data_IF_143391301226
#
_entry.id   IF_143391301226
#
_cell.length_a   1.000
_cell.length_b   1.000
_cell.length_c   1.000
_cell.angle_alpha   90.00
_cell.angle_beta   90.00
_cell.angle_gamma   90.00
#
_symmetry.space_group_name_H-M   'P 1'
#
loop_
_entity.id
_entity.type
_entity.pdbx_description
1 polymer ?
#
# COMPACT_ATOMS: atom_id res chain seq x y z
N UNK A 1 18.45 5.79 16.44
CA UNK A 1 18.25 5.57 14.49
C UNK A 1 17.32 6.51 14.01
N UNK A 2 16.07 6.90 14.70
CA UNK A 2 15.39 8.48 14.40
C UNK A 2 16.02 9.10 13.90
N UNK A 3 16.96 10.16 15.08
CA UNK A 3 17.39 11.45 14.70
C UNK A 3 18.16 11.00 13.54
N UNK A 4 19.32 10.06 13.34
CA UNK A 4 20.36 9.54 12.16
C UNK A 4 19.16 9.76 11.16
N UNK A 5 18.13 9.38 10.90
CA UNK A 5 17.97 8.86 9.61
C UNK A 5 17.02 10.75 9.45
N UNK A 6 16.64 11.04 10.10
CA UNK A 6 15.82 12.40 10.05
C UNK A 6 17.01 13.53 9.75
N UNK A 7 17.90 13.24 10.53
CA UNK A 7 19.20 13.97 9.71
C UNK A 7 19.72 14.50 8.27
N UNK A 8 19.63 12.77 7.92
CA UNK A 8 20.26 12.33 6.86
C UNK A 8 19.07 12.71 5.61
N UNK A 9 18.06 12.35 6.19
CA UNK A 9 17.20 12.46 4.47
C UNK A 9 16.59 14.14 4.69
N UNK A 10 16.28 14.71 5.88
CA UNK A 10 16.02 16.15 5.56
C UNK A 10 17.64 16.97 5.10
N UNK A 11 18.44 16.60 5.41
CA UNK A 11 19.95 16.89 4.56
C UNK A 11 20.08 16.99 3.21
N UNK A 12 19.34 15.83 2.79
CA UNK A 12 19.20 15.20 1.14
C UNK A 12 20.59 14.24 1.13
N UNK A 13 21.43 13.76 2.36
CA UNK A 13 22.01 13.05 2.56
C UNK A 13 21.86 11.38 2.51
N UNK A 14 20.58 11.13 1.34
CA UNK A 14 20.35 9.91 0.64
C UNK A 14 21.37 8.56 0.82
N UNK A 15 22.70 8.56 0.24
CA UNK A 15 23.30 7.43 0.40
C UNK A 15 23.49 7.51 1.71
N UNK A 16 23.82 8.22 2.67
CA UNK A 16 23.65 7.63 3.97
C UNK A 16 22.37 7.15 4.94
N UNK A 17 21.54 7.41 4.04
CA UNK A 17 20.02 6.28 4.58
C UNK A 17 20.09 5.23 4.12
N UNK A 18 20.63 4.94 2.95
CA UNK A 18 21.04 3.76 1.91
C UNK A 18 21.74 2.77 2.90
N UNK A 19 23.03 3.11 3.35
CA UNK A 19 23.75 2.42 4.00
C UNK A 19 23.20 2.50 5.37
N UNK A 20 22.26 3.42 5.67
CA UNK A 20 21.79 2.48 7.34
C UNK A 20 20.95 1.76 7.07
N UNK A 21 19.99 1.75 5.91
CA UNK A 21 18.85 0.54 5.51
C UNK A 21 19.63 -0.71 5.57
N UNK A 22 20.98 -0.94 4.81
CA UNK A 22 21.15 -2.11 4.58
C UNK A 22 22.56 -2.87 5.72
N UNK A 23 22.90 -1.41 6.79
CA UNK A 23 23.74 -1.94 7.61
C UNK A 23 22.59 -2.73 9.01
N UNK A 24 21.39 -2.30 9.02
CA UNK A 24 20.78 -2.90 10.01
C UNK A 24 19.47 -3.74 9.74
N UNK A 25 18.81 -4.66 10.45
CA UNK A 25 17.40 -5.30 10.26
C UNK A 25 16.73 -4.52 9.60
N UNK A 26 15.78 -5.05 8.34
CA UNK A 26 15.02 -4.07 7.55
C UNK A 26 14.12 -3.41 8.38
N UNK A 27 13.28 -4.76 9.36
CA UNK A 27 12.21 -4.08 9.97
C UNK A 27 12.61 -3.00 11.26
N UNK A 28 13.33 -3.23 11.93
CA UNK A 28 14.53 -1.89 12.74
C UNK A 28 14.35 -0.73 11.89
N UNK A 29 14.74 -0.92 10.77
CA UNK A 29 14.96 0.39 10.10
C UNK A 29 13.20 0.74 9.18
N UNK A 30 12.27 -0.04 8.91
CA UNK A 30 10.97 0.49 8.65
C UNK A 30 10.72 1.17 9.54
N UNK A 31 10.64 0.75 10.91
CA UNK A 31 9.75 1.57 12.18
C UNK A 31 10.81 3.07 12.60
N UNK A 32 11.73 2.71 12.38
CA UNK A 32 12.72 3.67 12.79
C UNK A 32 12.48 4.55 11.71
N UNK A 33 11.92 4.55 10.57
CA UNK A 33 11.73 5.78 9.31
C UNK A 33 10.84 6.10 8.93
N UNK A 34 9.68 5.19 9.68
CA UNK A 34 8.18 5.55 9.26
C UNK A 34 8.09 6.59 10.79
N UNK A 35 8.69 6.54 11.51
CA UNK A 35 9.08 6.78 12.83
C UNK A 35 9.26 8.34 12.52
N UNK A 36 10.66 8.51 12.26
CA UNK A 36 10.88 9.73 11.70
C UNK A 36 10.15 10.73 10.94
N UNK A 37 9.73 9.62 10.07
CA UNK A 37 8.74 10.48 9.29
C UNK A 37 7.02 11.02 9.57
N UNK A 38 6.50 10.33 10.81
CA UNK A 38 5.54 11.45 11.56
C UNK A 38 6.02 11.66 11.92
N UNK A 39 6.92 12.03 12.67
CA UNK A 39 7.27 13.37 13.49
C UNK A 39 7.59 14.97 12.22
N UNK A 40 7.97 14.81 11.58
CA UNK A 40 8.30 15.77 10.56
C UNK A 40 7.02 16.23 9.18
N UNK A 41 6.48 15.10 8.97
CA UNK A 41 5.52 14.89 7.75
C UNK A 41 6.27 15.38 6.46
N UNK A 42 7.53 15.35 6.36
CA UNK A 42 8.08 16.22 5.00
C UNK A 42 8.41 15.19 4.03
N UNK A 43 7.89 15.59 2.65
CA UNK A 43 8.06 14.50 1.58
C UNK A 43 9.44 14.44 1.24
N UNK A 44 10.53 15.03 1.88
CA UNK A 44 11.79 14.70 1.79
C UNK A 44 12.16 13.26 2.08
N UNK A 45 11.25 12.48 3.00
CA UNK A 45 11.40 11.14 3.55
C UNK A 45 11.23 9.89 2.05
N UNK A 46 9.43 11.05 1.40
CA UNK A 46 9.51 10.11 0.12
C UNK A 46 10.62 10.13 -0.79
N UNK A 47 10.82 11.66 -0.81
CA UNK A 47 12.02 11.97 -2.45
C UNK A 47 13.21 10.76 -2.08
N UNK A 48 13.22 10.21 -0.77
CA UNK A 48 14.92 9.51 -0.36
C UNK A 48 14.46 8.40 -0.94
N UNK A 49 12.98 7.85 -0.51
CA UNK A 49 12.42 6.30 -1.00
C UNK A 49 12.88 6.34 -2.69
N UNK A 50 12.10 7.30 -3.01
CA UNK A 50 12.08 7.53 -4.73
C UNK A 50 14.06 7.70 -5.54
N UNK A 51 14.63 8.21 -4.61
CA UNK A 51 16.23 8.29 -4.92
C UNK A 51 16.67 6.74 -5.17
N UNK A 52 16.29 6.07 -3.82
CA UNK A 52 16.75 4.69 -3.72
C UNK A 52 15.99 3.78 -4.48
N UNK A 53 14.85 3.90 -5.34
CA UNK A 53 14.11 3.19 -5.98
C UNK A 53 15.12 3.20 -7.46
N UNK A 54 15.25 4.32 -7.64
CA UNK A 54 16.06 4.94 -9.36
C UNK A 54 17.24 4.04 -9.15
N UNK A 55 18.12 3.55 -7.98
CA UNK A 55 19.48 3.10 -8.11
C UNK A 55 18.92 1.27 -8.18
N UNK A 56 18.32 1.34 -7.22
CA UNK A 56 17.58 -0.19 -7.52
C UNK A 56 16.45 -0.20 -6.29
N UNK A 57 15.81 -1.04 -7.34
CA UNK A 57 14.55 -1.37 -7.24
C UNK A 57 14.12 -2.95 -6.58
N UNK A 58 13.55 -2.62 -5.45
CA UNK A 58 13.17 -3.54 -4.56
C UNK A 58 11.99 -3.65 -4.20
N UNK A 59 10.96 -4.77 -3.78
CA UNK A 59 9.75 -4.65 -2.54
C UNK A 59 9.84 -4.09 -1.36
N UNK A 60 11.33 -4.43 -1.01
CA UNK A 60 10.99 -3.73 0.67
C UNK A 60 10.93 -2.04 0.40
N UNK A 61 11.83 -1.43 -0.29
CA UNK A 61 11.72 -0.02 -0.74
C UNK A 61 10.09 0.71 -1.10
N UNK A 62 9.37 -0.27 -1.99
CA UNK A 62 7.98 -0.18 -2.21
C UNK A 62 6.92 -0.01 -0.94
N UNK A 63 7.14 -1.07 -0.49
CA UNK A 63 6.78 -1.59 0.79
C UNK A 63 6.94 -0.76 2.14
N UNK A 64 7.67 0.37 2.00
CA UNK A 64 8.10 1.23 3.35
C UNK A 64 7.83 2.45 2.57
N UNK A 65 7.66 2.95 1.37
CA UNK A 65 6.73 3.94 0.23
C UNK A 65 5.74 3.58 0.78
N UNK A 66 4.97 2.34 0.22
CA UNK A 66 3.39 2.59 0.74
C UNK A 66 2.79 3.18 2.02
N UNK A 67 3.79 2.46 3.46
CA UNK A 67 3.94 2.44 4.46
C UNK A 67 3.20 4.08 4.69
N UNK A 68 4.94 4.87 4.24
CA UNK A 68 4.80 5.97 4.12
C UNK A 68 3.34 6.89 3.78
N UNK A 69 3.17 6.60 2.70
CA UNK A 69 2.11 6.94 2.18
C UNK A 69 0.55 6.98 2.95
N UNK A 70 0.45 6.15 3.09
CA UNK A 70 -0.40 5.43 3.85
C UNK A 70 -1.42 5.80 5.10
N UNK A 71 0.28 6.68 5.64
CA UNK A 71 0.28 6.92 7.18
C UNK A 71 1.25 8.08 7.47
N UNK A 72 2.68 8.76 7.83
CA UNK A 72 3.14 9.52 7.91
C UNK A 72 2.43 10.67 7.13
N UNK A 73 2.33 10.10 5.37
CA UNK A 73 1.82 11.33 4.54
C UNK A 73 0.50 11.55 3.95
N UNK A 74 -0.31 10.76 4.74
CA UNK A 74 -1.60 10.46 4.44
C UNK A 74 -2.57 11.26 3.65
N UNK A 75 -1.92 12.64 3.89
CA UNK A 75 -3.02 14.16 4.20
C UNK A 75 -2.29 14.87 2.54
N UNK A 76 -1.39 14.33 2.08
CA UNK A 76 -0.86 14.76 0.83
C UNK A 76 -1.71 14.52 -0.18
N UNK A 77 -2.61 15.16 -1.31
CA UNK A 77 -2.79 15.49 -2.11
C UNK A 77 -2.37 14.28 -3.16
N UNK A 78 -2.59 12.98 -3.60
CA UNK A 78 -2.20 12.04 -4.13
C UNK A 78 -1.70 10.81 -3.66
N UNK A 79 -1.60 11.08 -2.39
CA UNK A 79 -0.68 9.99 -1.12
C UNK A 79 -0.87 8.71 -1.38
N UNK A 80 -2.33 8.36 -1.34
CA UNK A 80 -3.22 7.49 -1.67
C UNK A 80 -2.99 6.86 -2.99
N UNK A 81 -3.10 7.22 -3.69
CA UNK A 81 -3.22 7.20 -5.33
C UNK A 81 -1.44 6.67 -5.65
N UNK A 82 -0.39 6.76 -4.38
CA UNK A 82 0.87 6.95 -5.14
C UNK A 82 0.69 5.70 -4.51
N UNK A 83 0.45 5.38 -3.47
CA UNK A 83 0.52 3.84 -2.22
C UNK A 83 -0.08 2.85 -3.16
N UNK A 84 -1.20 2.87 -3.65
CA UNK A 84 -1.73 1.90 -5.15
C UNK A 84 -0.89 2.15 -5.92
N UNK A 85 -0.04 2.75 -6.44
CA UNK A 85 0.94 2.45 -7.99
C UNK A 85 2.29 1.62 -6.62
N UNK A 86 2.77 2.15 -5.62
CA UNK A 86 3.74 1.36 -5.22
C UNK A 86 3.45 -0.32 -4.66
N UNK A 87 2.18 -0.18 -4.24
CA UNK A 87 1.14 -1.76 -4.17
C UNK A 87 1.10 -2.59 -5.66
N UNK A 88 1.06 -2.20 -6.09
CA UNK A 88 1.19 -2.66 -7.93
C UNK A 88 2.51 -3.13 -7.97
N UNK A 89 3.74 -2.07 -7.95
CA UNK A 89 5.26 -2.59 -8.47
C UNK A 89 5.32 -3.75 -7.27
N UNK A 90 5.40 -3.80 -6.10
CA UNK A 90 5.22 -4.87 -5.58
C UNK A 90 5.09 -6.19 -5.93
N UNK A 91 3.77 -5.83 -6.14
CA UNK A 91 3.05 -7.80 -6.26
C UNK A 91 3.96 -7.51 -8.14
N UNK A 92 3.68 -6.61 -8.77
CA UNK A 92 4.54 -7.11 -10.16
C UNK A 92 6.01 -7.68 -9.95
N UNK A 93 6.98 -7.34 -8.57
CA UNK A 93 8.34 -7.44 -8.63
C UNK A 93 8.12 -8.98 -8.27
N UNK A 94 7.58 -9.29 -7.01
CA UNK A 94 7.11 -10.49 -6.55
C UNK A 94 6.32 -11.43 -7.31
N UNK A 95 5.88 -10.87 -8.32
CA UNK A 95 4.92 -11.88 -9.61
C UNK A 95 3.66 -12.25 -8.84
N UNK A 96 3.23 -11.21 -7.71
CA UNK A 96 2.03 -11.71 -6.98
C UNK A 96 2.06 -13.26 -6.11
N UNK A 97 3.21 -13.13 -5.78
CA UNK A 97 3.68 -14.51 -4.71
C UNK A 97 4.08 -13.53 -3.25
N UNK A 98 3.96 -12.84 -2.69
CA UNK A 98 4.56 -11.81 -1.56
C UNK A 98 2.94 -11.76 -1.00
N UNK A 99 2.44 -12.13 -0.31
CA UNK A 99 1.00 -11.88 1.08
C UNK A 99 1.05 -10.63 1.18
N UNK A 100 2.19 -10.12 1.52
CA UNK A 100 2.43 -8.75 2.25
C UNK A 100 1.53 -7.56 1.18
N UNK A 101 2.63 -7.83 0.17
CA UNK A 101 2.05 -6.73 -1.08
C UNK A 101 0.73 -6.86 -1.39
N UNK A 102 0.01 -7.97 -1.49
CA UNK A 102 -1.91 -8.17 -1.86
C UNK A 102 -2.26 -7.81 -0.57
N UNK A 103 -2.01 -7.90 0.14
CA UNK A 103 -2.85 -7.45 1.73
C UNK A 103 -2.96 -5.81 1.89
N UNK A 104 -1.90 -4.99 1.40
CA UNK A 104 -1.91 -3.74 1.05
C UNK A 104 -2.22 -3.00 0.07
N UNK A 105 -2.51 -3.93 -0.70
CA UNK A 105 -3.86 -3.65 -1.59
C UNK A 105 -5.22 -3.79 -1.39
N UNK A 106 -5.48 -4.90 -0.35
CA UNK A 106 -6.51 -4.85 0.44
C UNK A 106 -6.99 -4.14 1.57
N UNK A 107 -5.90 -3.05 1.93
CA UNK A 107 -5.55 -2.06 3.11
C UNK A 107 -6.15 -0.87 2.23
N UNK A 108 -5.76 -0.38 1.09
CA UNK A 108 -6.52 0.24 -0.05
C UNK A 108 -7.77 0.48 -0.19
N UNK A 109 -8.63 -1.01 -0.24
CA UNK A 109 -10.15 -1.12 -0.37
C UNK A 109 -10.95 -0.58 1.28
N UNK A 110 -10.26 -1.16 2.00
CA UNK A 110 -10.67 -0.60 3.42
C UNK A 110 -10.74 0.95 3.68
N UNK A 111 -10.30 1.81 3.05
CA UNK A 111 -10.82 3.28 3.40
C UNK A 111 -11.62 3.59 2.99
N UNK A 112 -12.38 4.77 3.40
CA UNK A 112 -13.66 5.20 3.59
C UNK A 112 -13.64 5.59 2.04
N UNK A 113 -12.57 6.29 1.05
CA UNK A 113 -12.86 6.42 -0.47
C UNK A 113 -11.89 5.37 -0.52
N UNK A 114 -12.70 4.20 -1.13
CA UNK A 114 -11.81 3.02 -1.84
C UNK A 114 -10.72 3.70 -2.94
N UNK A 115 -9.71 3.12 -3.21
CA UNK A 115 -8.85 3.66 -4.52
C UNK A 115 -8.78 2.13 -5.15
N UNK A 116 -9.44 1.26 -4.85
CA UNK A 116 -9.89 0.18 -5.49
C UNK A 116 -11.48 -0.50 -5.69
N UNK A 117 -11.67 -1.55 -6.25
CA UNK A 117 -13.05 -1.74 -6.93
C UNK A 117 -13.41 -3.29 -5.94
N UNK A 118 -14.31 -3.65 -5.78
CA UNK A 118 -14.83 -4.77 -5.38
C UNK A 118 -14.35 -5.83 -6.04
N UNK A 119 -14.03 -5.95 -7.03
CA UNK A 119 -13.66 -6.62 -8.39
C UNK A 119 -12.54 -6.93 -7.75
N UNK A 120 -11.35 -5.91 -7.59
CA UNK A 120 -10.01 -5.55 -7.74
C UNK A 120 -9.62 -6.95 -6.30
N UNK A 121 -10.47 -6.26 -5.33
CA UNK A 121 -10.14 -6.54 -3.83
C UNK A 121 -10.88 -8.40 -3.86
N UNK A 122 -12.11 -8.41 -4.37
CA UNK A 122 -12.42 -10.10 -4.41
C UNK A 122 -11.02 -10.65 -5.03
N UNK A 123 -10.51 -10.63 -6.16
CA UNK A 123 -9.37 -11.05 -7.15
C UNK A 123 -8.22 -11.18 -6.07
N UNK A 124 -7.87 -10.14 -5.53
CA UNK A 124 -6.71 -10.40 -4.53
C UNK A 124 -6.82 -10.95 -3.12
N UNK A 125 -8.15 -11.02 -2.72
CA UNK A 125 -8.38 -11.90 -1.55
C UNK A 125 -8.19 -13.13 -2.10
N UNK A 126 -8.79 -13.92 -3.47
CA UNK A 126 -8.80 -15.33 -3.78
C UNK A 126 -6.77 -15.31 -4.12
N UNK A 127 -6.19 -14.60 -4.62
CA UNK A 127 -5.00 -14.87 -4.36
C UNK A 127 -4.04 -14.96 -3.38
N UNK A 128 -4.54 -14.24 -2.45
CA UNK A 128 -3.85 -14.24 -1.22
C UNK A 128 -4.22 -15.66 -0.53
N UNK A 129 -5.38 -16.13 -0.81
CA UNK A 129 -5.97 -17.99 -0.09
C UNK A 129 -5.21 -18.93 -0.95
N UNK A 130 -4.66 -18.76 -2.29
CA UNK A 130 -3.65 -19.67 -2.78
C UNK A 130 -2.89 -19.71 -2.13
N UNK A 131 -2.08 -18.71 -1.46
CA UNK A 131 -0.61 -18.21 -0.84
C UNK A 131 -0.66 -18.73 0.50
N UNK A 132 -1.69 -18.38 1.35
CA UNK A 132 -2.16 -18.25 2.88
C UNK A 132 -3.38 -18.66 2.51
N UNK A 133 -3.96 -20.47 2.93
CA UNK A 133 -5.11 -19.97 3.45
C UNK A 133 -5.70 -19.96 4.30
N UNK A 134 -4.83 -19.71 5.62
CA UNK A 134 -5.24 -19.43 6.65
C UNK A 134 -5.64 -17.90 7.15
N UNK A 135 -5.52 -17.56 5.98
CA UNK A 135 -5.84 -15.72 5.50
C UNK A 135 -7.25 -14.99 6.55
N UNK A 136 -7.21 -14.61 7.36
CA UNK A 136 -8.35 -14.00 7.97
C UNK A 136 -9.42 -12.98 6.70
N UNK A 137 -8.08 -11.97 6.97
CA UNK A 137 -8.47 -10.48 6.25
C UNK A 137 -8.87 -10.67 4.76
N UNK A 138 -7.97 -11.81 4.08
CA UNK A 138 -8.76 -11.90 2.79
C UNK A 138 -9.66 -12.71 2.31
N UNK A 139 -10.22 -13.66 3.53
CA UNK A 139 -11.38 -14.56 3.59
C UNK A 139 -12.65 -13.59 4.22
N UNK A 140 -11.78 -12.28 4.56
CA UNK A 140 -13.09 -11.94 5.04
C UNK A 140 -13.59 -10.69 3.96
N UNK A 141 -12.71 -10.09 3.37
CA UNK A 141 -12.90 -9.18 1.91
C UNK A 141 -13.44 -9.75 1.13
N UNK A 142 -13.29 -11.15 0.93
CA UNK A 142 -13.74 -11.93 -0.51
C UNK A 142 -14.98 -12.03 0.07
N UNK A 143 -15.74 -12.82 1.35
CA UNK A 143 -17.31 -12.62 1.45
C UNK A 143 -17.78 -11.24 1.43
N UNK A 144 -17.10 -10.03 2.15
CA UNK A 144 -17.87 -8.88 1.43
C UNK A 144 -17.98 -8.47 0.57
N UNK A 145 -17.24 -8.54 -0.46
CA UNK A 145 -17.24 -8.15 -1.90
C UNK A 145 -18.23 -8.93 -2.40
N UNK A 146 -18.15 -10.55 -2.38
CA UNK A 146 -18.92 -11.44 -3.15
C UNK A 146 -20.64 -10.74 -2.98
N UNK A 147 -20.97 -10.66 -1.82
CA UNK A 147 -22.21 -9.61 -1.26
C UNK A 147 -22.39 -8.69 -2.05
N UNK A 148 -21.95 -7.55 -1.62
CA UNK A 148 -21.87 -6.55 -2.20
C UNK A 148 -21.73 -6.95 -3.96
N UNK A 149 -20.99 -7.25 -4.67
CA UNK A 149 -21.51 -7.54 -5.97
C UNK A 149 -22.98 -8.40 -6.76
N UNK A 150 -23.16 -9.49 -5.44
CA UNK A 150 -24.62 -10.29 -5.92
C UNK A 150 -25.30 -9.44 -5.34
N UNK A 151 -25.25 -8.31 -4.80
CA UNK A 151 -26.42 -7.27 -4.62
C UNK A 151 -26.73 -6.22 -5.89
N UNK A 152 -25.18 -6.16 -6.17
CA UNK A 152 -25.50 -4.68 -7.58
C UNK A 152 -26.12 -5.57 -8.62
N UNK A 153 -25.83 -6.92 -8.77
CA UNK A 153 -26.80 -7.82 -9.88
C UNK A 153 -28.00 -8.04 -9.84
N UNK A 154 -28.29 -7.80 -8.47
CA UNK A 154 -30.01 -7.89 -8.20
C UNK A 154 -30.89 -6.35 -7.95
N UNK A 155 -29.81 -5.56 -8.21
CA UNK A 155 -30.37 -4.26 -8.52
C UNK A 155 -30.68 -3.09 -9.82
N UNK A 156 -30.08 -3.73 -10.49
CA UNK A 156 -30.68 -3.65 -12.30
C UNK A 156 -31.87 -3.70 -12.61
N UNK A 157 -32.62 -4.62 -12.15
CA UNK A 157 -34.11 -4.86 -12.06
C UNK A 157 -34.99 -3.30 -11.74
N UNK A 158 -34.43 -2.51 -11.20
CA UNK A 158 -34.83 -1.15 -10.63
C UNK A 158 -35.26 -0.20 -11.87
N UNK A 159 -34.32 -0.15 -12.67
CA UNK A 159 -34.08 0.25 -13.76
C UNK A 159 -35.15 0.56 -14.67
N UNK A 160 -36.06 -0.63 -14.71
CA UNK A 160 -37.13 -0.77 -15.49
C UNK A 160 -38.63 0.19 -15.03
N UNK A 161 -38.27 0.91 -13.83
CA UNK A 161 -39.05 1.92 -13.45
C UNK A 161 -38.73 3.79 -13.82
N UNK A 162 -37.87 3.66 -14.99
CA UNK A 162 -38.18 5.01 -15.80
C UNK A 162 -37.94 5.15 -16.59
N UNK A 163 -38.50 4.33 -17.65
CA UNK A 163 -39.24 4.18 -18.89
C UNK A 163 -40.68 4.63 -19.15
N UNK A 164 -41.46 5.13 -18.61
CA UNK A 164 -42.93 5.65 -18.31
C UNK A 164 -43.25 7.11 -18.04
N UNK A 165 -42.50 7.98 -17.69
CA UNK A 165 -42.91 9.18 -17.41
C UNK A 165 -42.56 10.51 -18.54
#
# INVERSE_FOLDING_TARGET
MQDLIKRHVLNGEFDAVKKLMSATDFLEFEEAYISSAYEDESVMYYTCLLYMIKEEETTEIHDLAFLLLVYPLSDVPGAIDAAYYHAESSIDLTKGKEVKSLLQMLLLHALPEPVISDKKAFEVSKQILKLDPSNKVARNVLKDTAKRMDQVVVDFDQLSHYKDA
#
